data_IF_363800136880
#
_entry.id   IF_363800136880
#
_cell.length_a   1.000
_cell.length_b   1.000
_cell.length_c   1.000
_cell.angle_alpha   90.00
_cell.angle_beta   90.00
_cell.angle_gamma   90.00
#
_symmetry.space_group_name_H-M   'P 1'
#
loop_
_entity.id
_entity.type
_entity.pdbx_description
1 polymer ?
#
# COMPACT_ATOMS: atom_id res chain seq x y z
N UNK A 1 -24.70 -15.04 17.09
CA UNK A 1 -24.09 -13.58 16.18
C UNK A 1 -23.56 -12.97 16.66
N UNK A 2 -22.37 -13.45 16.85
CA UNK A 2 -20.63 -12.72 17.60
C UNK A 2 -20.84 -11.17 16.57
N UNK A 3 -20.57 -10.43 17.57
CA UNK A 3 -20.25 -8.72 17.38
C UNK A 3 -18.24 -9.12 16.62
N UNK A 4 -17.88 -8.87 15.25
CA UNK A 4 -16.59 -9.09 15.33
C UNK A 4 -16.27 -7.50 15.81
N UNK A 5 -15.20 -7.92 17.27
CA UNK A 5 -14.87 -6.96 17.71
C UNK A 5 -14.09 -5.92 16.86
N UNK A 6 -14.78 -5.00 16.37
CA UNK A 6 -13.95 -4.26 15.49
C UNK A 6 -12.69 -3.87 16.03
N UNK A 7 -11.47 -4.80 15.73
CA UNK A 7 -10.07 -4.04 16.03
C UNK A 7 -10.23 -2.52 16.57
N UNK A 8 -10.16 -2.19 17.09
CA UNK A 8 -10.06 -0.36 17.98
C UNK A 8 -8.79 -0.23 17.92
N UNK A 9 -8.16 1.18 17.25
CA UNK A 9 -6.77 1.88 17.42
C UNK A 9 -6.63 1.06 19.40
N UNK A 10 -5.26 1.24 20.04
CA UNK A 10 -4.99 0.90 21.30
C UNK A 10 -5.68 2.16 21.98
N UNK A 11 -6.45 2.13 23.08
CA UNK A 11 -6.73 3.46 24.22
C UNK A 11 -5.72 4.41 24.11
N UNK A 12 -5.60 4.99 22.99
CA UNK A 12 -4.64 6.64 22.82
C UNK A 12 -5.23 7.74 23.59
N UNK A 13 -4.75 8.68 24.11
CA UNK A 13 -5.61 9.65 24.39
C UNK A 13 -6.31 10.77 23.36
N UNK A 14 -6.76 11.66 22.91
CA UNK A 14 -7.88 11.95 22.11
C UNK A 14 -6.22 12.89 21.46
N UNK A 15 -6.23 12.34 20.39
CA UNK A 15 -5.10 13.53 19.40
C UNK A 15 -4.41 12.68 18.96
N UNK A 16 -4.02 11.58 19.32
CA UNK A 16 -3.60 10.55 18.74
C UNK A 16 -4.12 10.20 17.41
N UNK A 17 -2.29 9.93 16.40
CA UNK A 17 -2.75 9.41 14.86
C UNK A 17 -1.86 8.97 14.59
N UNK A 18 -2.16 8.31 13.52
CA UNK A 18 -1.10 7.56 12.60
C UNK A 18 -0.57 8.34 11.54
N UNK A 19 0.60 8.66 11.98
CA UNK A 19 1.43 9.98 10.84
C UNK A 19 3.05 9.41 10.87
N UNK A 20 3.03 8.06 10.97
CA UNK A 20 4.48 7.57 10.24
C UNK A 20 5.31 7.99 8.66
N UNK A 21 6.29 8.34 9.35
CA UNK A 21 7.57 8.52 8.52
C UNK A 21 7.59 7.59 7.03
N UNK A 22 7.73 8.25 5.91
CA UNK A 22 8.21 6.99 4.76
C UNK A 22 9.19 5.80 4.66
N UNK A 23 9.90 6.22 6.24
CA UNK A 23 11.08 5.53 6.95
C UNK A 23 10.22 4.51 7.70
N UNK A 24 9.42 4.91 8.47
CA UNK A 24 8.84 3.84 9.43
C UNK A 24 7.90 3.04 8.63
N UNK A 25 7.16 3.48 7.77
CA UNK A 25 6.03 2.67 6.68
C UNK A 25 7.05 2.01 6.14
N UNK A 26 8.35 1.73 5.48
CA UNK A 26 8.57 0.88 4.88
C UNK A 26 9.51 -0.20 5.70
N UNK A 27 10.27 0.34 7.15
CA UNK A 27 11.08 -0.44 8.34
C UNK A 27 10.15 -1.18 9.12
N UNK A 28 9.23 -0.93 9.46
CA UNK A 28 8.38 -1.60 10.33
C UNK A 28 7.03 -2.22 10.01
N UNK A 29 6.60 -2.10 8.47
CA UNK A 29 5.72 -2.42 8.53
C UNK A 29 5.81 -3.06 7.21
N UNK A 30 6.15 -2.51 6.09
CA UNK A 30 6.53 -3.24 4.75
C UNK A 30 7.63 -4.21 4.77
N UNK A 31 8.97 -3.93 5.46
CA UNK A 31 9.92 -5.03 5.41
C UNK A 31 9.23 -6.06 6.90
N UNK A 32 9.07 -5.52 7.66
CA UNK A 32 8.47 -6.97 8.71
C UNK A 32 7.36 -7.32 7.38
N UNK A 33 6.30 -7.44 7.11
CA UNK A 33 5.22 -8.16 6.51
C UNK A 33 6.51 -8.65 5.18
N UNK A 34 7.35 -8.69 4.69
CA UNK A 34 7.75 -9.40 3.90
C UNK A 34 9.30 -10.14 4.20
N UNK A 35 9.59 -9.86 5.39
CA UNK A 35 10.40 -11.20 6.34
C UNK A 35 10.17 -11.91 7.29
N UNK A 36 8.66 -11.80 7.29
CA UNK A 36 7.86 -12.94 7.99
C UNK A 36 6.63 -13.00 7.33
N UNK A 37 6.41 -14.05 6.05
CA UNK A 37 5.60 -14.32 5.47
C UNK A 37 4.93 -15.34 5.96
N UNK A 38 3.34 -15.15 5.64
CA UNK A 38 2.10 -15.97 6.40
C UNK A 38 1.84 -15.70 7.46
N UNK A 39 2.46 -14.57 8.21
CA UNK A 39 2.06 -13.24 9.41
C UNK A 39 0.80 -12.69 9.09
N UNK A 40 0.32 -12.46 10.32
CA UNK A 40 -1.12 -11.16 10.10
C UNK A 40 -0.08 -9.50 10.40
N UNK A 41 -0.20 -9.02 9.37
CA UNK A 41 0.85 -8.27 9.43
C UNK A 41 0.72 -6.63 10.30
N UNK A 42 1.93 -6.30 10.88
CA UNK A 42 1.86 -5.44 11.85
C UNK A 42 0.83 -4.40 12.13
N UNK A 43 0.02 -3.93 12.87
CA UNK A 43 -1.12 -2.79 12.07
C UNK A 43 -2.23 -3.53 11.70
N UNK A 44 -2.31 -4.69 11.46
CA UNK A 44 -4.02 -4.85 11.19
C UNK A 44 -4.90 -5.28 11.63
N UNK A 45 -4.37 -5.75 13.06
CA UNK A 45 -5.51 -5.99 14.34
C UNK A 45 -6.15 -4.70 14.91
N UNK A 46 -5.19 -3.19 14.65
CA UNK A 46 -5.56 -2.26 15.02
C UNK A 46 -6.02 -1.32 14.16
N UNK A 47 -6.11 -1.45 12.92
CA UNK A 47 -7.26 -0.84 11.73
C UNK A 47 -5.81 0.07 10.73
N UNK A 48 -4.51 -0.32 11.40
CA UNK A 48 -3.44 0.27 10.82
C UNK A 48 -3.50 0.61 9.32
N UNK A 49 -3.05 -0.85 8.77
CA UNK A 49 -2.69 -1.06 7.57
C UNK A 49 -3.62 -2.53 7.12
N UNK A 50 -3.56 -2.85 6.20
CA UNK A 50 -3.99 -4.16 5.74
C UNK A 50 -3.55 -4.80 4.40
N UNK A 51 -3.66 -6.22 4.05
CA UNK A 51 -3.29 -6.43 2.63
C UNK A 51 -4.70 -6.11 1.46
N UNK A 52 -4.02 -6.04 1.02
CA UNK A 52 -5.09 -5.31 -0.77
C UNK A 52 -4.09 -5.27 -2.08
N UNK A 53 -5.49 -6.30 -2.83
CA UNK A 53 -4.53 -5.91 -4.31
C UNK A 53 -5.24 -4.21 -4.49
N UNK A 54 -4.79 -3.72 -4.67
CA UNK A 54 -5.51 -1.78 -5.42
C UNK A 54 -5.82 -1.55 -6.39
N UNK A 55 -4.81 -3.05 -7.57
CA UNK A 55 -5.51 -3.10 -8.77
C UNK A 55 -6.52 -3.51 -8.67
N UNK A 56 -7.16 -4.42 -7.94
CA UNK A 56 -8.14 -5.37 -8.10
C UNK A 56 -9.91 -4.35 -8.57
N UNK A 57 -9.57 -3.33 -8.14
CA UNK A 57 -11.00 -2.35 -8.49
C UNK A 57 -10.73 -0.75 -8.21
N UNK A 58 -11.68 0.11 -8.40
CA UNK A 58 -11.44 1.30 -8.67
C UNK A 58 -10.78 2.07 -6.93
N UNK A 59 -9.93 2.79 -6.72
CA UNK A 59 -9.79 3.20 -5.37
C UNK A 59 -10.84 3.55 -4.50
N UNK A 60 -12.44 3.79 -5.31
CA UNK A 60 -13.38 4.43 -4.41
C UNK A 60 -14.19 3.26 -3.79
N UNK A 61 -13.96 2.30 -4.54
CA UNK A 61 -15.18 1.36 -3.96
C UNK A 61 -13.62 0.50 -3.25
N UNK A 62 -12.52 0.56 -3.37
CA UNK A 62 -11.80 -0.34 -2.80
C UNK A 62 -11.72 0.50 -1.59
N UNK A 63 -11.74 1.84 -0.48
CA UNK A 63 -11.58 2.40 0.18
C UNK A 63 -13.26 1.91 0.86
N UNK A 64 -14.42 2.21 0.27
CA UNK A 64 -15.49 1.95 0.51
C UNK A 64 -15.55 0.64 1.52
N UNK A 65 -14.83 -0.23 0.54
CA UNK A 65 -14.88 -1.72 1.26
C UNK A 65 -14.13 -1.65 2.48
N UNK A 66 -13.19 -1.50 2.64
CA UNK A 66 -12.04 -1.22 3.45
C UNK A 66 -12.24 0.27 4.42
N UNK A 67 -13.35 0.55 4.37
CA UNK A 67 -13.87 1.87 5.59
C UNK A 67 -12.98 1.98 6.52
N UNK A 68 -13.25 0.53 7.26
CA UNK A 68 -12.18 0.24 8.83
C UNK A 68 -10.91 0.59 8.81
N UNK A 69 -10.11 0.04 7.95
CA UNK A 69 -9.33 0.84 7.62
C UNK A 69 -8.59 2.21 7.14
N UNK A 70 -9.56 3.04 7.16
CA UNK A 70 -9.98 4.63 6.84
C UNK A 70 -9.11 5.04 7.95
N UNK A 71 -7.93 6.42 7.68
CA UNK A 71 -7.81 7.12 8.73
C UNK A 71 -8.31 8.52 8.84
N UNK A 72 -8.34 8.90 9.90
CA UNK A 72 -9.04 10.34 10.31
C UNK A 72 -8.18 11.11 9.65
N UNK A 73 -7.20 11.63 7.96
CA UNK A 73 -6.66 12.25 7.10
C UNK A 73 -6.95 11.98 5.70
N UNK A 74 -8.38 10.60 5.76
CA UNK A 74 -8.39 10.52 4.51
C UNK A 74 -7.22 9.26 3.52
N UNK A 75 -6.63 8.71 4.68
CA UNK A 75 -6.17 8.05 4.10
C UNK A 75 -6.16 6.25 4.46
N UNK A 76 -5.59 5.71 3.38
CA UNK A 76 -5.36 3.74 3.62
C UNK A 76 -4.03 3.72 3.64
N UNK A 77 -3.64 2.40 4.18
CA UNK A 77 -2.33 2.06 3.88
C UNK A 77 -2.43 0.70 3.58
N UNK A 78 -2.04 0.05 2.67
CA UNK A 78 -2.39 -0.70 1.64
C UNK A 78 -1.07 -1.62 1.86
N UNK A 79 -0.78 -2.85 1.93
CA UNK A 79 0.28 -4.22 1.56
C UNK A 79 -0.13 -4.83 0.74
N UNK A 80 0.71 -4.69 -0.90
CA UNK A 80 -0.06 -4.64 -2.00
C UNK A 80 1.43 -5.88 -2.36
N UNK A 81 1.14 -7.45 -2.95
CA UNK A 81 1.87 -7.46 -3.64
C UNK A 81 2.06 -6.69 -5.38
N UNK A 82 3.15 -6.43 -5.54
CA UNK A 82 2.92 -5.86 -7.05
C UNK A 82 3.35 -6.60 -7.95
N UNK A 83 2.21 -6.07 -9.35
CA UNK A 83 1.83 -7.04 -10.24
C UNK A 83 2.97 -6.77 -11.59
N UNK A 84 3.80 -7.33 -12.16
CA UNK A 84 4.39 -7.07 -13.36
C UNK A 84 3.87 -7.22 -14.74
N UNK A 85 3.80 -6.25 -15.92
CA UNK A 85 3.15 -7.02 -16.93
C UNK A 85 4.02 -8.07 -17.46
N UNK A 86 2.82 -9.08 -18.29
CA UNK A 86 3.16 -10.09 -18.85
C UNK A 86 4.44 -9.67 -20.00
N UNK A 87 5.23 -10.22 -19.94
CA UNK A 87 6.28 -10.57 -20.62
C UNK A 87 7.70 -9.10 -20.26
N UNK A 88 7.43 -8.61 -19.11
CA UNK A 88 8.16 -7.41 -18.57
C UNK A 88 8.30 -7.97 -17.11
N UNK A 89 8.70 -9.11 -16.67
CA UNK A 89 8.79 -9.58 -15.43
C UNK A 89 10.69 -8.63 -14.95
N UNK A 90 10.30 -8.02 -13.43
CA UNK A 90 11.28 -7.17 -13.44
C UNK A 90 11.54 -5.74 -13.66
N UNK A 91 11.16 -5.26 -14.95
CA UNK A 91 10.89 -3.86 -15.65
C UNK A 91 10.09 -3.37 -15.75
N UNK A 92 8.80 -3.72 -15.84
CA UNK A 92 7.44 -2.84 -15.79
C UNK A 92 6.36 -3.32 -15.13
N UNK A 93 6.06 -2.44 -14.18
CA UNK A 93 4.62 -2.70 -13.50
C UNK A 93 3.04 -2.67 -14.48
N UNK A 94 2.34 -3.69 -13.64
CA UNK A 94 0.92 -3.32 -14.28
C UNK A 94 0.42 -2.59 -13.50
N UNK A 95 -0.37 -1.41 -14.04
CA UNK A 95 -0.90 -0.46 -12.98
C UNK A 95 -2.21 -0.02 -13.72
N UNK A 96 -2.83 -0.76 -14.63
CA UNK A 96 -4.10 -1.05 -14.71
C UNK A 96 -5.37 -2.14 -13.69
N UNK A 97 -6.08 -0.74 -13.57
CA UNK A 97 -7.41 -1.79 -12.33
C UNK A 97 -8.09 -2.13 -13.45
N UNK A 98 -8.77 -3.07 -12.85
CA UNK A 98 -9.78 -4.05 -13.69
C UNK A 98 -10.86 -2.84 -13.20
N UNK A 99 -11.63 -3.63 -14.51
CA UNK A 99 -13.07 -2.15 -15.22
C UNK A 99 -12.14 -1.31 -15.35
N UNK A 100 -10.83 -0.87 -15.78
CA UNK A 100 -10.58 -0.27 -17.21
C UNK A 100 -9.68 1.05 -16.53
N UNK A 101 -9.80 1.05 -15.05
CA UNK A 101 -8.82 2.77 -14.60
C UNK A 101 -7.20 2.07 -14.72
N UNK A 102 -6.52 3.41 -14.81
CA UNK A 102 -4.78 3.59 -14.71
C UNK A 102 -4.39 3.92 -13.14
N UNK A 103 -3.08 4.07 -12.95
CA UNK A 103 -2.47 4.64 -12.27
C UNK A 103 -1.23 5.03 -12.80
N UNK A 104 -1.00 6.86 -13.08
CA UNK A 104 -0.46 7.31 -14.07
C UNK A 104 0.81 7.89 -13.38
N UNK A 105 2.13 7.68 -13.46
CA UNK A 105 3.35 8.00 -12.20
C UNK A 105 3.21 9.29 -12.46
N UNK A 106 3.45 10.04 -11.41
CA UNK A 106 3.61 11.52 -10.86
C UNK A 106 5.36 11.61 -10.79
N UNK A 107 5.76 11.66 -11.72
CA UNK A 107 7.31 12.07 -11.34
C UNK A 107 8.22 11.35 -11.23
N UNK A 108 9.43 11.17 -10.30
CA UNK A 108 10.32 10.04 -10.82
C UNK A 108 10.21 9.46 -9.69
N UNK A 109 11.01 7.86 -9.53
CA UNK A 109 11.17 7.40 -8.20
C UNK A 109 11.98 8.07 -7.38
N UNK A 110 12.10 8.42 -6.36
CA UNK A 110 13.08 8.91 -4.84
C UNK A 110 13.59 7.74 -4.04
N UNK A 111 14.56 8.26 -3.84
CA UNK A 111 15.47 7.37 -2.41
C UNK A 111 14.40 7.81 -1.17
N UNK A 112 13.91 6.84 -0.47
CA UNK A 112 14.01 7.21 1.10
C UNK A 112 14.48 7.88 2.08
N UNK A 113 15.00 8.74 2.20
CA UNK A 113 16.52 9.46 3.18
C UNK A 113 16.58 8.44 4.82
N UNK A 114 17.92 8.03 4.78
CA UNK A 114 17.93 7.37 6.12
C UNK A 114 17.02 5.96 5.53
N UNK A 115 16.65 5.33 4.72
CA UNK A 115 15.96 4.06 4.72
C UNK A 115 16.94 3.49 3.48
N UNK A 116 17.70 2.88 4.01
CA UNK A 116 18.35 2.07 2.67
C UNK A 116 17.70 0.96 1.64
N UNK A 117 17.67 0.80 0.41
CA UNK A 117 16.79 0.25 -0.58
C UNK A 117 15.47 0.65 -0.58
N UNK A 118 15.34 1.77 0.03
CA UNK A 118 14.08 2.36 -0.20
C UNK A 118 13.77 3.31 -0.44
N UNK A 119 12.38 2.67 -1.42
CA UNK A 119 12.19 4.28 -2.33
C UNK A 119 10.72 4.61 -2.48
N UNK A 120 10.15 5.72 -2.63
CA UNK A 120 8.77 6.14 -2.84
C UNK A 120 8.34 6.30 -4.50
N UNK A 121 6.99 6.32 -5.21
CA UNK A 121 6.67 6.88 -6.01
C UNK A 121 5.79 7.80 -6.06
N UNK A 122 5.22 8.71 -6.41
CA UNK A 122 3.95 9.27 -6.41
C UNK A 122 2.78 8.52 -7.98
N UNK A 123 1.49 8.10 -7.59
CA UNK A 123 0.68 8.11 -8.56
C UNK A 123 -0.55 9.11 -8.88
N UNK A 124 -1.48 9.38 -9.74
CA UNK A 124 -2.48 9.80 -10.00
C UNK A 124 -3.88 8.42 -10.58
N UNK A 125 -4.98 8.43 -9.87
CA UNK A 125 -5.47 7.76 -10.93
C UNK A 125 -6.22 8.30 -11.99
N UNK A 126 -6.77 7.31 -13.06
CA UNK A 126 -7.65 8.12 -14.17
C UNK A 126 -8.54 6.82 -14.33
N UNK A 127 -9.89 7.11 -14.47
CA UNK A 127 -10.72 6.30 -14.56
C UNK A 127 -11.03 5.83 -16.03
N UNK A 128 -11.60 4.60 -16.17
CA UNK A 128 -12.18 3.94 -17.53
C UNK A 128 -12.46 4.53 -18.58
N UNK A 129 -12.89 6.07 -18.72
CA UNK A 129 -12.61 7.22 -19.39
C UNK A 129 -11.16 7.92 -19.60
N UNK A 130 -10.40 7.61 -18.93
CA UNK A 130 -9.39 8.41 -18.92
C UNK A 130 -9.20 9.59 -18.25
N UNK A 131 -10.20 10.13 -17.73
CA UNK A 131 -10.46 11.40 -16.76
C UNK A 131 -9.67 11.23 -15.73
N UNK A 132 -8.70 12.20 -15.00
CA UNK A 132 -8.70 12.89 -13.99
C UNK A 132 -9.36 12.48 -12.63
N UNK A 133 -9.11 11.56 -11.75
CA UNK A 133 -9.59 11.64 -10.30
C UNK A 133 -8.70 12.54 -9.65
N UNK A 134 -9.02 12.95 -8.42
CA UNK A 134 -8.70 13.03 -6.79
C UNK A 134 -7.86 12.20 -6.40
N UNK A 135 -8.24 11.05 -7.05
CA UNK A 135 -7.51 9.58 -5.80
C UNK A 135 -6.07 10.05 -6.36
N UNK A 136 -4.93 9.46 -4.88
CA UNK A 136 -3.37 9.64 -5.12
C UNK A 136 -2.70 8.12 -4.81
N UNK A 137 -1.84 7.72 -4.92
CA UNK A 137 -0.81 6.88 -4.15
C UNK A 137 0.18 7.28 -4.15
N UNK A 138 0.95 6.84 -2.78
CA UNK A 138 2.23 7.28 -2.77
C UNK A 138 2.98 5.50 -2.30
N UNK A 139 3.51 4.89 -3.27
CA UNK A 139 4.17 3.89 -3.96
C UNK A 139 5.29 4.05 -3.19
N UNK A 140 5.45 3.09 -1.77
CA UNK A 140 6.46 2.32 -1.17
C UNK A 140 6.95 1.81 -1.54
N UNK A 141 8.26 1.24 -1.76
CA UNK A 141 8.73 -0.44 -2.12
C UNK A 141 10.44 -0.39 -1.52
N UNK A 142 10.79 -1.34 -1.33
CA UNK A 142 11.74 -1.44 -0.43
C UNK A 142 12.66 -3.03 -1.45
N UNK A 143 13.86 -2.53 -1.94
CA UNK A 143 14.44 -3.62 -2.36
C UNK A 143 15.62 -4.23 -1.39
N UNK A 144 15.10 -4.50 -0.53
CA UNK A 144 15.94 -5.48 0.63
C UNK A 144 16.02 -6.76 -0.15
N UNK A 145 17.55 -7.16 0.13
CA UNK A 145 17.85 -8.54 -0.57
C UNK A 145 17.19 -9.80 0.12
N UNK A 146 16.69 -9.73 1.51
CA UNK A 146 15.89 -10.90 2.14
C UNK A 146 14.95 -10.82 1.80
N UNK A 147 14.03 -9.58 0.76
CA UNK A 147 12.69 -9.23 0.83
C UNK A 147 12.44 -9.98 -0.52
N UNK A 148 13.43 -10.34 -1.83
CA UNK A 148 13.69 -10.52 -3.31
C UNK A 148 14.68 -12.12 -3.09
N UNK A 149 13.77 -12.91 -3.45
CA UNK A 149 14.92 -13.83 -4.12
C UNK A 149 15.03 -13.98 -5.37
N UNK A 150 16.08 -15.07 -5.87
CA UNK A 150 16.50 -14.87 -7.76
C UNK A 150 15.20 -14.60 -8.38
N UNK A 151 13.74 -15.46 -7.69
CA UNK A 151 12.99 -15.56 -8.71
C UNK A 151 11.84 -14.56 -8.62
N UNK A 152 11.92 -12.81 -7.49
CA UNK A 152 11.29 -12.29 -7.43
C UNK A 152 11.09 -11.35 -6.03
N UNK A 153 10.19 -10.45 -5.72
CA UNK A 153 9.65 -10.68 -4.48
C UNK A 153 8.57 -11.54 -4.01
N UNK A 154 9.31 -11.96 -3.13
CA UNK A 154 8.49 -13.48 -2.02
C UNK A 154 6.94 -13.06 -1.65
#
# INVERSE_FOLDING_TARGET
MEMEENARWPDLPVGYRFKATSRELIHYYLNTWVTCPGQVPFGEPEGIVCTADVYSVDPGTLTSRLSHFGHDDGNWYFLCVIRWKAGNVGTRMNRTVQGGGSWHGLGNRIKVRRCPYGYRQTFEYRNAGGDKCTWLMEEFGSALPKATDGEGIK
#
